data_IF_286985596010
#
_entry.id   IF_286985596010
#
_cell.length_a   1.000
_cell.length_b   1.000
_cell.length_c   1.000
_cell.angle_alpha   90.00
_cell.angle_beta   90.00
_cell.angle_gamma   90.00
#
_symmetry.space_group_name_H-M   'P 1'
#
loop_
_entity.id
_entity.type
_entity.pdbx_description
1 polymer ?
#
# COMPACT_ATOMS: atom_id res chain seq x y z
N UNK A 1 4.56 8.65 22.14
CA UNK A 1 4.95 7.60 21.21
C UNK A 1 5.15 8.65 19.63
N UNK A 2 6.70 7.96 19.40
CA UNK A 2 6.92 8.87 18.27
C UNK A 2 6.70 7.52 17.68
N UNK A 3 6.24 8.07 16.30
CA UNK A 3 5.80 7.43 15.20
C UNK A 3 7.47 7.75 14.17
N UNK A 4 7.82 6.05 13.67
CA UNK A 4 9.10 6.42 12.56
C UNK A 4 8.77 7.50 11.45
N UNK A 5 7.70 7.63 10.96
CA UNK A 5 7.13 8.80 9.93
C UNK A 5 6.96 10.05 10.40
N UNK A 6 7.46 10.59 12.37
CA UNK A 6 7.31 11.98 12.39
C UNK A 6 8.58 12.63 11.92
N UNK A 7 9.58 12.27 11.51
CA UNK A 7 11.22 12.52 10.96
C UNK A 7 10.97 12.12 9.49
N UNK A 8 10.41 11.75 8.52
CA UNK A 8 10.14 11.39 6.77
C UNK A 8 10.29 13.31 6.48
N UNK A 9 10.75 13.59 5.47
CA UNK A 9 11.02 14.53 5.04
C UNK A 9 10.36 14.41 3.40
N UNK A 10 11.03 13.35 2.82
CA UNK A 10 10.05 12.70 1.69
C UNK A 10 10.31 11.04 1.42
N UNK A 11 8.67 11.25 0.51
CA UNK A 11 8.52 9.79 0.40
C UNK A 11 8.06 9.73 -1.25
N UNK A 12 8.61 8.70 -1.69
CA UNK A 12 8.41 7.77 -3.32
C UNK A 12 7.27 7.65 -3.31
N UNK A 13 6.26 8.08 -4.10
CA UNK A 13 5.21 7.18 -4.12
C UNK A 13 5.00 6.59 -5.94
N UNK A 14 5.08 5.11 -5.96
CA UNK A 14 5.42 3.93 -7.43
C UNK A 14 3.80 3.96 -7.55
N UNK A 15 3.27 3.90 -8.80
CA UNK A 15 2.24 3.89 -9.44
C UNK A 15 2.29 2.30 -10.53
N UNK A 16 1.43 1.62 -9.72
CA UNK A 16 1.93 -0.08 -10.67
C UNK A 16 1.27 -0.23 -11.64
N UNK A 17 0.68 0.80 -12.39
CA UNK A 17 -0.07 0.95 -13.69
C UNK A 17 0.95 1.30 -14.32
N UNK A 18 2.12 1.91 -14.36
CA UNK A 18 3.39 2.56 -15.28
C UNK A 18 4.17 2.24 -15.33
N UNK A 19 4.71 2.06 -16.34
CA UNK A 19 6.34 1.26 -16.63
C UNK A 19 7.12 2.20 -16.10
N UNK A 20 8.54 1.67 -15.62
CA UNK A 20 9.62 2.99 -15.22
C UNK A 20 9.84 3.17 -16.97
N UNK A 21 10.95 4.13 -16.73
CA UNK A 21 11.70 4.47 -18.17
C UNK A 21 12.44 3.49 -18.34
N UNK A 22 13.04 3.62 -19.70
CA UNK A 22 14.19 2.30 -20.02
C UNK A 22 15.79 3.08 -19.26
N UNK A 23 16.18 2.15 -18.98
CA UNK A 23 17.28 2.58 -17.86
C UNK A 23 17.00 2.60 -16.26
N UNK A 24 15.60 3.15 -15.61
CA UNK A 24 15.22 3.03 -14.43
C UNK A 24 15.08 1.83 -13.67
N UNK A 25 15.78 1.53 -12.57
CA UNK A 25 14.98 -0.18 -11.69
C UNK A 25 14.83 0.91 -10.92
N UNK A 26 13.90 0.00 -9.79
CA UNK A 26 13.16 0.12 -8.40
C UNK A 26 13.79 0.36 -7.56
N UNK A 27 15.27 -0.33 -7.32
CA UNK A 27 16.43 -0.41 -6.57
C UNK A 27 16.95 1.25 -6.72
N UNK A 28 17.22 2.12 -7.94
CA UNK A 28 17.37 3.25 -7.89
C UNK A 28 16.95 4.16 -7.04
N UNK A 29 15.46 3.79 -6.90
CA UNK A 29 14.86 4.84 -6.03
C UNK A 29 15.48 4.85 -4.67
N UNK A 30 15.85 3.56 -4.12
CA UNK A 30 16.52 3.80 -2.80
C UNK A 30 18.21 4.00 -2.57
N UNK A 31 18.31 5.10 -3.68
CA UNK A 31 19.55 5.62 -3.62
C UNK A 31 19.45 7.21 -4.48
N UNK A 32 17.86 7.09 -4.19
CA UNK A 32 17.38 9.22 -3.93
C UNK A 32 17.35 9.76 -2.37
N UNK A 33 17.75 8.99 -1.27
CA UNK A 33 17.67 9.37 -0.20
C UNK A 33 16.12 9.47 0.12
N UNK A 34 14.93 9.05 -0.26
CA UNK A 34 13.81 8.74 0.25
C UNK A 34 13.96 8.01 1.27
N UNK A 35 12.74 8.90 2.83
CA UNK A 35 12.51 7.95 4.07
C UNK A 35 11.76 6.56 3.67
N UNK A 36 11.14 6.71 2.71
CA UNK A 36 9.90 5.59 3.06
C UNK A 36 9.43 5.50 1.17
N UNK A 37 8.65 4.14 0.89
CA UNK A 37 8.31 4.00 -0.47
C UNK A 37 6.71 3.93 -0.32
N UNK A 38 5.88 4.43 -1.20
CA UNK A 38 4.62 4.28 -0.80
C UNK A 38 4.01 3.43 -2.57
N UNK A 39 3.94 2.18 -2.44
CA UNK A 39 3.17 1.42 -3.76
C UNK A 39 1.84 1.69 -4.05
N UNK A 40 1.15 2.72 -4.85
CA UNK A 40 0.09 2.74 -4.76
C UNK A 40 -0.44 3.64 -5.90
N UNK A 41 -1.57 3.94 -6.46
CA UNK A 41 -2.13 4.19 -7.61
C UNK A 41 -3.58 4.09 -7.76
N UNK A 42 -4.37 5.14 -8.70
CA UNK A 42 -5.75 4.60 -8.97
C UNK A 42 -6.53 3.93 -9.57
N UNK A 43 -6.09 3.68 -11.09
CA UNK A 43 -7.17 2.92 -11.89
C UNK A 43 -6.24 1.51 -12.48
N UNK A 44 -6.30 0.88 -12.19
CA UNK A 44 -5.96 -0.63 -12.86
C UNK A 44 -4.58 -1.00 -11.88
N UNK A 45 -4.79 -1.20 -10.84
CA UNK A 45 -4.00 -1.32 -9.61
C UNK A 45 -4.68 -2.79 -9.28
N UNK A 46 -3.68 -3.88 -9.61
CA UNK A 46 -3.59 -5.13 -9.58
C UNK A 46 -3.26 -5.36 -8.25
N UNK A 47 -3.64 -6.97 -7.32
CA UNK A 47 -2.24 -7.29 -6.36
C UNK A 47 -1.23 -7.59 -7.14
N UNK A 48 -1.26 -8.49 -8.25
CA UNK A 48 0.10 -9.25 -9.16
C UNK A 48 0.94 -8.08 -9.21
N UNK A 49 0.25 -6.45 -9.59
CA UNK A 49 1.80 -5.49 -10.31
C UNK A 49 2.04 -5.26 -9.35
N UNK A 50 1.65 -4.95 -7.62
CA UNK A 50 2.15 -4.76 -6.40
C UNK A 50 2.82 -5.16 -6.50
N UNK A 51 2.47 -6.77 -5.98
CA UNK A 51 3.60 -7.90 -5.54
C UNK A 51 4.95 -7.86 -6.25
N UNK A 52 4.37 -7.80 -7.99
CA UNK A 52 6.20 -7.45 -8.26
C UNK A 52 7.08 -6.44 -8.15
N UNK A 53 6.39 -5.39 -8.20
CA UNK A 53 6.91 -4.41 -7.27
C UNK A 53 7.56 -4.39 -5.79
N UNK A 54 6.93 -5.15 -4.93
CA UNK A 54 7.64 -5.63 -3.74
C UNK A 54 8.52 -6.79 -3.55
N UNK A 55 8.44 -7.84 -4.52
CA UNK A 55 9.46 -8.68 -4.91
C UNK A 55 10.98 -7.83 -4.90
N UNK A 56 10.47 -7.24 -5.98
CA UNK A 56 11.51 -6.17 -6.52
C UNK A 56 12.25 -5.16 -5.51
N UNK A 57 11.87 -4.49 -4.48
CA UNK A 57 11.92 -4.02 -3.75
C UNK A 57 12.60 -4.71 -2.04
N UNK A 58 12.22 -6.11 -2.36
CA UNK A 58 12.38 -7.20 -0.58
C UNK A 58 13.65 -6.83 -0.51
N UNK A 59 14.68 -6.50 -1.23
CA UNK A 59 16.18 -6.42 -0.50
C UNK A 59 16.38 -4.74 -0.34
N UNK A 60 15.91 -3.82 0.09
CA UNK A 60 15.87 -2.57 0.53
C UNK A 60 15.58 -2.29 1.84
N UNK A 61 15.96 -1.93 2.41
CA UNK A 61 16.34 -0.98 3.95
C UNK A 61 15.02 0.09 4.34
N UNK A 62 14.68 0.38 3.04
CA UNK A 62 14.25 1.76 3.35
C UNK A 62 12.38 0.95 3.14
N UNK A 63 11.86 1.48 4.34
CA UNK A 63 10.38 1.03 4.84
C UNK A 63 9.19 1.54 3.55
N UNK A 64 8.69 0.19 3.38
CA UNK A 64 7.82 0.03 2.15
C UNK A 64 6.25 0.22 2.36
N UNK A 65 5.35 1.18 2.13
CA UNK A 65 4.07 0.60 2.38
C UNK A 65 3.05 0.63 1.12
N UNK A 66 1.63 -0.02 1.12
CA UNK A 66 0.74 -0.31 0.07
C UNK A 66 -0.43 0.89 0.75
N UNK A 67 -0.56 1.52 -0.45
CA UNK A 67 -2.31 2.59 -0.59
C UNK A 67 -3.09 1.65 -1.52
N UNK A 68 -3.83 0.34 -0.73
CA UNK A 68 -4.90 -0.69 -1.78
C UNK A 68 -5.88 -0.12 -2.34
N UNK A 69 -5.85 0.03 -3.46
CA UNK A 69 -7.39 0.28 -3.78
C UNK A 69 -8.10 -1.02 -4.11
N UNK A 70 -7.70 -2.33 -3.96
CA UNK A 70 -8.10 -3.47 -3.75
C UNK A 70 -8.05 -4.15 -2.40
N UNK A 71 -9.35 -5.24 -2.02
CA UNK A 71 -9.05 -6.15 -0.58
C UNK A 71 -7.28 -6.35 -0.42
N UNK A 72 -6.76 -5.58 0.43
CA UNK A 72 -5.40 -6.49 0.55
C UNK A 72 -5.95 -7.63 1.56
N UNK A 73 -5.16 -8.40 1.39
CA UNK A 73 -4.99 -9.96 1.05
C UNK A 73 -4.49 -10.50 2.14
N UNK A 74 -4.40 -11.45 3.11
CA UNK A 74 -3.54 -11.61 4.75
C UNK A 74 -1.93 -12.18 4.20
N UNK A 75 -1.39 -12.16 2.73
CA UNK A 75 -0.27 -12.60 2.66
C UNK A 75 0.53 -11.72 3.12
N UNK A 76 1.59 -11.81 4.43
CA UNK A 76 2.42 -11.45 4.95
C UNK A 76 3.75 -11.21 3.48
N UNK A 77 4.04 -10.34 2.86
CA UNK A 77 4.80 -9.81 1.89
C UNK A 77 5.98 -9.31 2.73
N UNK A 78 7.22 -10.08 2.54
CA UNK A 78 8.45 -9.91 3.27
C UNK A 78 8.74 -8.58 3.05
N UNK A 79 9.12 -7.69 3.50
CA UNK A 79 9.85 -6.29 3.38
C UNK A 79 8.49 -5.01 3.50
N UNK A 80 7.18 -5.41 3.88
CA UNK A 80 6.54 -4.55 3.72
C UNK A 80 5.85 -3.85 5.19
N UNK A 81 6.50 -2.77 5.56
CA UNK A 81 6.08 -2.31 6.55
C UNK A 81 4.38 -2.00 6.61
N UNK A 82 3.34 -1.86 6.10
CA UNK A 82 2.28 -1.61 6.23
C UNK A 82 1.41 -0.92 5.42
N UNK A 83 0.08 -0.89 5.62
CA UNK A 83 -0.50 -0.42 4.48
C UNK A 83 -1.35 1.34 5.15
N UNK A 84 -1.30 1.87 4.26
CA UNK A 84 -2.28 3.31 4.11
C UNK A 84 -3.39 2.89 3.99
N UNK A 85 -4.58 3.22 4.94
CA UNK A 85 -6.05 3.38 3.86
C UNK A 85 -6.50 4.70 3.55
N UNK A 86 -6.96 5.02 2.56
CA UNK A 86 -6.96 6.74 2.24
C UNK A 86 -8.50 6.71 2.77
N UNK A 87 -8.45 8.11 3.61
CA UNK A 87 -10.13 8.49 3.51
C UNK A 87 -10.21 10.25 3.09
N UNK A 88 -11.12 9.74 1.73
CA UNK A 88 -11.20 10.66 1.33
C UNK A 88 -12.47 11.82 1.73
N UNK A 89 -11.58 13.18 2.44
CA UNK A 89 -12.39 13.79 3.37
C UNK A 89 -13.35 15.04 2.25
N UNK A 90 -13.04 14.89 1.70
CA UNK A 90 -14.13 15.76 0.64
C UNK A 90 -14.90 15.03 -0.41
N UNK A 91 -14.99 13.40 -0.13
CA UNK A 91 -16.06 13.10 -1.26
C UNK A 91 -17.12 13.19 -0.89
N UNK A 92 -18.31 12.88 -2.47
CA UNK A 92 -19.88 13.40 -1.82
C UNK A 92 -20.32 12.02 -1.97
N UNK A 93 -19.30 11.04 -2.40
CA UNK A 93 -19.39 9.85 -1.86
C UNK A 93 -19.11 9.24 -0.69
N UNK A 94 -19.76 8.55 0.23
CA UNK A 94 -19.73 7.33 1.33
C UNK A 94 -18.79 6.61 0.72
N UNK A 95 -18.73 5.96 -0.11
CA UNK A 95 -17.73 5.04 -0.27
C UNK A 95 -16.28 5.42 -0.10
N UNK A 96 -16.22 6.59 -0.05
CA UNK A 96 -14.34 6.77 -0.22
C UNK A 96 -14.21 7.48 1.38
N UNK A 97 -15.27 7.77 2.26
CA UNK A 97 -15.21 7.39 3.72
C UNK A 97 -14.99 6.53 4.79
N UNK A 98 -16.10 5.99 4.26
CA UNK A 98 -15.89 4.78 5.36
C UNK A 98 -16.52 3.68 4.75
N UNK A 99 -17.19 3.43 3.48
CA UNK A 99 -17.72 2.19 3.15
C UNK A 99 -17.11 0.92 2.63
N UNK A 100 -15.66 1.42 1.82
CA UNK A 100 -14.99 0.88 1.50
C UNK A 100 -14.15 0.10 2.92
N UNK A 101 -13.53 0.92 3.84
CA UNK A 101 -12.76 0.57 5.16
C UNK A 101 -13.74 -0.49 5.77
N UNK A 102 -15.27 -0.14 5.62
CA UNK A 102 -16.05 -1.23 6.37
C UNK A 102 -16.32 -2.41 5.60
N UNK A 103 -16.10 -2.75 4.31
CA UNK A 103 -16.00 -4.12 3.66
C UNK A 103 -14.68 -4.24 3.56
N UNK A 104 -13.66 -3.99 3.80
CA UNK A 104 -12.46 -4.20 3.75
C UNK A 104 -12.59 -5.15 4.95
N UNK A 105 -12.75 -4.96 6.48
CA UNK A 105 -13.30 -5.04 7.38
C UNK A 105 -13.73 -6.33 7.62
N UNK A 106 -15.10 -6.39 7.09
CA UNK A 106 -15.92 -7.20 6.88
C UNK A 106 -15.14 -8.68 6.42
N UNK A 107 -14.64 -8.39 5.04
CA UNK A 107 -13.94 -9.27 4.05
C UNK A 107 -12.91 -9.98 4.41
N UNK A 108 -11.79 -9.21 5.48
CA UNK A 108 -10.79 -9.93 5.77
C UNK A 108 -10.94 -10.70 7.16
N UNK A 109 -12.75 -10.52 7.85
CA UNK A 109 -12.75 -12.07 8.63
C UNK A 109 -13.37 -12.74 8.28
N UNK A 110 -12.60 -14.03 7.36
CA UNK A 110 -13.29 -15.23 6.91
C UNK A 110 -13.30 -16.31 8.30
N UNK A 111 -12.77 -15.02 9.71
CA UNK A 111 -13.29 -15.92 10.81
C UNK A 111 -14.43 -16.09 11.37
N UNK A 112 -15.12 -17.48 11.56
CA UNK A 112 -16.79 -17.96 11.81
C UNK A 112 -17.05 -16.54 12.95
N UNK A 113 -18.73 -16.50 12.62
CA UNK A 113 -19.77 -16.36 13.29
C UNK A 113 -20.52 -17.62 13.71
N UNK A 114 -19.43 -18.56 14.25
CA UNK A 114 -20.76 -19.73 14.70
C UNK A 114 -20.55 -19.21 16.07
N UNK A 115 -21.24 -17.93 16.19
CA UNK A 115 -21.53 -17.57 17.72
C UNK A 115 -21.97 -16.26 17.39
N UNK A 116 -23.44 -16.13 17.57
CA UNK A 116 -24.04 -15.46 17.83
C UNK A 116 -25.48 -15.65 17.19
N UNK A 117 -26.68 -16.42 17.77
CA UNK A 117 -27.33 -16.97 17.15
C UNK A 117 -28.06 -18.38 16.57
#
# INVERSE_FOLDING_TARGET
MSTVWTQWKHITKIDPDKAMRNGDSYDGIADTGTDAIIVGGTINVTKARVQLILDTLSSTEIPIFVEPTYLPSSSHTEGLAGYLLPIVLNADETLWITRAHHECVRSSRSCRVDACS
#
